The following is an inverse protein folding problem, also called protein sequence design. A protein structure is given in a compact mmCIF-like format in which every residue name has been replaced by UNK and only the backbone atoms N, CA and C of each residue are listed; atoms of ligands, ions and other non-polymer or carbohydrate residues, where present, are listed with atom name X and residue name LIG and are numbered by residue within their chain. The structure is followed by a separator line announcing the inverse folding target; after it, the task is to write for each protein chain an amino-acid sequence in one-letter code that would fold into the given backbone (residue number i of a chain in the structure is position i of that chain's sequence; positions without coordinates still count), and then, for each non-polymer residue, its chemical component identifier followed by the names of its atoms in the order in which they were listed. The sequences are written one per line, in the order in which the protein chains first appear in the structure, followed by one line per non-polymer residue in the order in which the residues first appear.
data_IF_236681693352
#
_entry.id   IF_236681693352
#
_cell.length_a   1.000
_cell.length_b   1.000
_cell.length_c   1.000
_cell.angle_alpha   90.00
_cell.angle_beta   90.00
_cell.angle_gamma   90.00
#
_symmetry.space_group_name_H-M   'P 1'
#
loop_
_entity.id
_entity.type
_entity.pdbx_description
1 polymer ?
#
# COMPACT_ATOMS: atom_id res chain seq x y z
N UNK A 1 -12.89 16.47 12.73
CA UNK A 1 -12.19 16.24 11.54
C UNK A 1 -11.26 15.69 10.99
N UNK A 2 -10.07 16.17 11.45
CA UNK A 2 -8.61 15.53 11.04
C UNK A 2 -8.64 13.95 11.49
N UNK A 3 -8.87 13.72 12.85
CA UNK A 3 -8.89 12.09 13.45
C UNK A 3 -10.12 11.39 12.77
N UNK A 4 -11.04 11.79 12.44
CA UNK A 4 -11.87 10.82 11.53
C UNK A 4 -11.84 10.29 10.23
N UNK A 5 -10.91 11.30 9.54
CA UNK A 5 -9.78 11.04 8.50
C UNK A 5 -8.50 10.10 8.82
N UNK A 6 -7.83 10.28 10.16
CA UNK A 6 -6.72 9.20 10.63
C UNK A 6 -7.37 7.90 10.34
N UNK A 7 -8.14 8.03 11.23
CA UNK A 7 -8.75 6.60 12.35
C UNK A 7 -9.25 5.87 10.56
N UNK A 8 -10.19 6.34 9.68
CA UNK A 8 -9.82 5.74 8.11
C UNK A 8 -9.11 5.66 7.29
N UNK A 9 -8.05 6.32 7.80
CA UNK A 9 -6.75 6.03 6.26
C UNK A 9 -6.07 4.82 7.02
N UNK A 10 -6.00 4.85 8.88
CA UNK A 10 -5.55 3.55 9.49
C UNK A 10 -5.95 2.34 9.52
N UNK A 11 -7.71 2.36 9.24
CA UNK A 11 -8.23 1.25 8.97
C UNK A 11 -7.74 0.73 8.14
N UNK A 12 -8.29 1.15 6.70
CA UNK A 12 -7.58 0.89 5.05
C UNK A 12 -5.73 0.90 5.04
N UNK A 13 -5.29 1.26 5.95
CA UNK A 13 -3.91 0.69 5.70
C UNK A 13 -4.22 -0.52 6.11
N UNK A 14 -4.66 -1.01 7.44
CA UNK A 14 -4.36 -2.36 7.94
C UNK A 14 -5.07 -3.31 6.96
N UNK A 15 -6.47 -3.08 6.81
CA UNK A 15 -6.82 -3.76 5.54
C UNK A 15 -6.62 -4.28 4.20
N UNK A 16 -5.74 -3.47 3.60
CA UNK A 16 -4.89 -2.93 2.30
C UNK A 16 -3.52 -3.93 2.76
N UNK A 17 -2.66 -4.44 3.92
CA UNK A 17 -0.97 -4.24 4.44
C UNK A 17 -0.77 -5.72 3.20
N UNK A 18 -1.08 -6.99 2.57
CA UNK A 18 -1.01 -7.59 1.96
C UNK A 18 -0.28 -7.38 0.47
N UNK A 19 -2.06 -6.11 -0.13
CA UNK A 19 -1.41 -6.06 -1.62
C UNK A 19 -0.17 -4.98 -1.27
N UNK A 20 -0.41 -3.69 -0.31
CA UNK A 20 0.74 -3.02 -0.68
C UNK A 20 2.16 -3.41 -0.23
N UNK A 21 2.34 -4.67 0.56
CA UNK A 21 3.50 -5.52 0.19
C UNK A 21 3.59 -6.46 -0.70
N UNK A 22 3.10 -6.80 -1.52
CA UNK A 22 3.29 -7.70 -2.28
C UNK A 22 3.27 -6.82 -4.05
N UNK A 23 2.99 -5.29 -4.00
CA UNK A 23 3.15 -4.75 -4.59
C UNK A 23 4.14 -4.31 -4.89
N UNK A 24 5.26 -4.30 -3.41
CA UNK A 24 6.55 -3.56 -3.41
C UNK A 24 7.41 -5.02 -3.40
N UNK A 25 7.98 -5.42 -5.06
CA UNK A 25 8.65 -6.43 -5.47
C UNK A 25 9.88 -6.36 -4.97
N UNK A 26 10.57 -5.07 -4.74
CA UNK A 26 11.87 -4.93 -4.76
C UNK A 26 12.24 -3.67 -3.26
N UNK A 27 13.29 -4.23 -2.46
CA UNK A 27 13.68 -3.14 -1.39
C UNK A 27 14.16 -1.81 -2.10
N UNK A 28 14.66 -1.33 -3.30
CA UNK A 28 14.68 -0.47 -3.32
C UNK A 28 13.55 -0.03 -4.37
N UNK A 29 12.98 1.59 -4.37
CA UNK A 29 13.56 2.27 -3.18
C UNK A 29 12.92 2.48 -2.22
N UNK A 30 12.29 1.43 -1.55
CA UNK A 30 10.99 1.51 -0.66
C UNK A 30 11.93 1.89 0.76
N UNK A 31 12.79 1.27 1.16
CA UNK A 31 13.46 0.63 2.57
C UNK A 31 14.28 2.42 2.34
N UNK A 32 15.06 2.18 1.77
CA UNK A 32 15.80 3.74 1.41
C UNK A 32 14.95 5.08 1.55
N UNK A 33 13.68 5.28 1.29
CA UNK A 33 12.80 6.34 1.10
C UNK A 33 12.24 6.28 2.72
N UNK A 34 12.40 5.51 3.32
CA UNK A 34 11.50 5.01 5.05
C UNK A 34 12.48 5.15 5.74
N UNK A 35 13.96 5.07 5.63
CA UNK A 35 14.94 5.39 6.48
C UNK A 35 15.44 6.92 6.03
N UNK A 36 15.08 7.45 4.93
CA UNK A 36 15.93 8.82 5.02
C UNK A 36 14.92 9.91 5.56
N UNK A 37 13.73 9.80 5.86
CA UNK A 37 12.47 10.36 6.46
C UNK A 37 12.80 9.91 7.97
N UNK A 38 13.33 8.57 8.59
CA UNK A 38 13.34 8.77 9.73
C UNK A 38 11.88 7.36 10.18
N UNK A 39 11.71 7.11 9.31
CA UNK A 39 9.93 6.01 9.63
C UNK A 39 10.87 4.75 10.14
N UNK A 40 11.77 4.34 9.87
CA UNK A 40 12.88 3.29 10.14
C UNK A 40 14.22 3.52 10.65
N UNK A 41 14.87 3.05 11.17
CA UNK A 41 15.97 3.52 11.83
C UNK A 41 16.94 2.36 11.28
N UNK A 42 18.53 3.20 10.93
CA UNK A 42 19.73 2.51 10.33
C UNK A 42 19.65 1.06 10.57
N UNK A 43 20.17 0.76 11.62
CA UNK A 43 19.95 -0.91 12.02
C UNK A 43 18.64 -1.54 11.62
N UNK A 44 17.41 -1.26 11.79
CA UNK A 44 16.49 -2.20 11.07
C UNK A 44 16.55 -1.62 9.20
N UNK A 45 16.84 -0.84 8.61
CA UNK A 45 17.63 -0.56 7.38
C UNK A 45 18.58 -2.25 6.93
N UNK A 46 19.67 -2.01 7.57
CA UNK A 46 20.55 -3.19 7.43
C UNK A 46 20.47 -4.55 7.64
N UNK A 47 19.39 -4.76 9.05
CA UNK A 47 18.98 -6.02 9.33
C UNK A 47 18.11 -6.15 7.86
N UNK A 48 17.05 -5.34 7.32
CA UNK A 48 15.99 -5.72 6.03
C UNK A 48 16.85 -6.07 4.87
N UNK A 49 17.86 -5.45 4.66
CA UNK A 49 18.48 -5.32 3.53
C UNK A 49 19.14 -6.51 3.35
N UNK A 50 20.16 -7.22 4.24
CA UNK A 50 20.28 -8.11 4.73
C UNK A 50 19.68 -10.07 4.86
N UNK A 51 18.52 -9.55 5.29
CA UNK A 51 17.95 -10.45 5.11
C UNK A 51 16.94 -10.89 3.65
N UNK A 52 16.63 -9.53 3.18
CA UNK A 52 16.21 -10.10 1.54
C UNK A 52 17.47 -10.64 0.69
N UNK A 53 18.83 -10.81 1.31
CA UNK A 53 19.79 -11.83 0.55
C UNK A 53 19.32 -13.08 0.77
N UNK A 54 18.43 -13.52 1.73
CA UNK A 54 18.52 -14.73 1.94
C UNK A 54 17.36 -15.40 1.56
N UNK A 55 17.80 -16.80 1.06
CA UNK A 55 16.37 -17.61 0.64
C UNK A 55 15.47 -17.80 1.46
N UNK A 56 15.44 -17.82 2.80
CA UNK A 56 14.21 -18.39 3.99
C UNK A 56 13.96 -17.23 4.36
N UNK A 57 14.04 -15.90 3.59
CA UNK A 57 13.56 -14.66 4.65
C UNK A 57 12.06 -14.61 4.30
N UNK A 58 11.75 -14.31 5.81
CA UNK A 58 10.35 -13.61 5.30
C UNK A 58 9.85 -12.30 4.91
N UNK A 59 8.69 -12.12 4.23
CA UNK A 59 8.62 -11.34 3.48
C UNK A 59 8.80 -9.62 4.41
N UNK A 60 10.08 -8.83 4.11
CA UNK A 60 10.70 -8.11 5.19
C UNK A 60 9.83 -6.78 4.89
N UNK A 61 9.30 -6.46 3.78
CA UNK A 61 8.43 -5.12 3.64
C UNK A 61 7.40 -5.33 4.32
N UNK A 62 6.32 -6.61 4.19
CA UNK A 62 5.51 -7.14 5.58
C UNK A 62 5.47 -6.66 7.08
N UNK A 63 6.83 -7.11 7.68
CA UNK A 63 7.31 -6.75 8.69
C UNK A 63 7.36 -5.02 9.38
N UNK A 64 8.27 -4.90 8.32
CA UNK A 64 8.30 -3.00 8.46
C UNK A 64 6.55 -2.50 7.98
N UNK A 65 6.01 -2.84 7.09
CA UNK A 65 4.51 -2.02 7.16
C UNK A 65 3.62 -2.64 8.73
N UNK A 66 4.15 -3.50 8.81
CA UNK A 66 3.54 -4.19 10.39
C UNK A 66 4.08 -3.29 11.40
N UNK A 67 5.38 -2.81 11.63
CA UNK A 67 5.50 -2.13 12.82
C UNK A 67 5.87 -0.42 12.42
N UNK A 68 5.68 0.07 11.27
CA UNK A 68 4.79 1.42 10.91
C UNK A 68 3.34 1.57 11.19
N UNK A 69 2.71 0.41 11.38
CA UNK A 69 1.37 0.10 11.75
C UNK A 69 1.24 1.22 12.79
N UNK A 70 1.97 0.46 13.69
CA UNK A 70 1.99 0.87 15.37
C UNK A 70 2.14 2.30 15.46
N UNK A 71 2.80 2.84 14.58
CA UNK A 71 3.05 4.29 14.70
C UNK A 71 2.64 4.89 13.79
N UNK A 72 1.37 4.68 12.88
CA UNK A 72 0.96 5.45 11.83
C UNK A 72 0.84 6.96 11.87
N UNK A 73 0.87 7.27 10.65
CA UNK A 73 0.70 8.70 10.20
C UNK A 73 0.42 8.90 8.72
N UNK A 74 -0.15 10.01 8.61
CA UNK A 74 -0.56 10.71 7.35
C UNK A 74 0.54 11.05 6.81
N UNK A 75 1.63 11.62 6.59
CA UNK A 75 3.31 11.57 6.58
C UNK A 75 3.51 10.39 5.68
N UNK A 76 3.89 9.20 6.57
CA UNK A 76 3.80 7.37 6.30
C UNK A 76 3.49 7.28 5.11
N UNK A 77 2.06 7.55 4.91
CA UNK A 77 1.57 7.22 3.76
C UNK A 77 1.68 8.20 2.33
N UNK A 78 2.00 9.19 3.00
CA UNK A 78 2.76 10.49 1.82
C UNK A 78 3.78 9.46 0.86
N UNK A 79 4.80 9.34 1.88
CA UNK A 79 6.03 8.20 1.31
C UNK A 79 5.91 6.96 1.35
N UNK A 80 4.65 6.08 1.36
CA UNK A 80 4.62 4.93 0.95
C UNK A 80 3.75 5.29 -0.81
N UNK A 81 3.04 5.97 -0.95
CA UNK A 81 2.09 6.85 -2.09
C UNK A 81 3.24 7.75 -3.23
N UNK A 82 4.26 7.62 -2.37
CA UNK A 82 4.64 8.85 -3.48
C UNK A 82 5.25 8.78 -4.77
N UNK A 83 5.20 9.58 -5.56
CA UNK A 83 5.61 9.70 -7.28
C UNK A 83 6.63 8.87 -7.60
N UNK A 84 7.94 8.87 -6.53
CA UNK A 84 8.54 7.57 -6.60
C UNK A 84 8.34 6.27 -6.80
N UNK A 85 7.95 5.77 -5.61
CA UNK A 85 7.09 4.46 -5.35
C UNK A 85 6.03 4.32 -6.52
N UNK A 86 5.09 4.96 -6.98
CA UNK A 86 4.24 4.78 -7.77
C UNK A 86 5.04 4.28 -9.12
N UNK A 87 6.04 4.88 -9.52
CA UNK A 87 6.70 4.90 -10.71
C UNK A 87 7.37 3.83 -10.62
N UNK A 88 8.34 2.84 -9.46
CA UNK A 88 8.77 2.04 -9.39
C UNK A 88 8.22 0.69 -8.89
N UNK A 89 6.85 0.54 -7.96
CA UNK A 89 6.01 -0.24 -8.10
C UNK A 89 4.49 0.02 -8.47
N UNK A 90 4.29 0.21 -10.01
CA UNK A 90 2.83 0.92 -10.92
C UNK A 90 1.75 -0.21 -10.25
N UNK A 91 1.63 -1.65 -9.27
CA UNK A 91 0.66 -1.83 -8.96
C UNK A 91 0.14 -1.49 -7.70
N UNK A 92 0.71 -0.58 -6.94
CA UNK A 92 0.79 0.42 -5.65
C UNK A 92 -0.73 1.53 -6.05
N UNK A 93 -0.51 1.54 -6.95
CA UNK A 93 -1.67 2.42 -7.84
C UNK A 93 -3.13 2.45 -7.45
N UNK A 94 -2.86 0.58 -7.46
CA UNK A 94 -4.84 0.16 -7.33
C UNK A 94 -4.95 0.15 -6.16
N UNK A 95 -3.79 -0.15 -4.88
CA UNK A 95 -4.23 0.22 -3.09
C UNK A 95 -4.13 1.99 -3.33
N UNK A 96 -3.49 2.82 -3.43
CA UNK A 96 -3.56 4.49 -3.66
C UNK A 96 -5.05 4.67 -4.03
N UNK A 97 -5.77 4.00 -5.13
CA UNK A 97 -6.98 4.28 -5.56
C UNK A 97 -7.90 4.63 -4.42
N UNK A 98 -7.79 2.99 -3.60
CA UNK A 98 -8.70 2.22 -2.22
C UNK A 98 -8.62 3.64 -1.65
N UNK A 99 -7.60 4.15 -0.96
CA UNK A 99 -7.88 5.12 -0.27
C UNK A 99 -8.38 6.37 -0.59
N UNK A 100 -8.23 6.61 -1.41
CA UNK A 100 -8.89 8.09 -2.64
C UNK A 100 -10.56 7.72 -3.03
N UNK A 101 -10.96 6.21 -3.11
CA UNK A 101 -12.63 6.12 -3.32
C UNK A 101 -13.12 5.97 -2.29
N UNK A 102 -12.96 5.56 -1.36
CA UNK A 102 -13.42 6.35 0.29
C UNK A 102 -13.78 7.61 0.27
N UNK A 103 -13.68 8.31 -0.75
CA UNK A 103 -14.06 9.39 -1.03
C UNK A 103 -14.84 10.01 -2.26
N UNK A 104 -15.23 8.66 -3.18
CA UNK A 104 -15.70 8.80 -4.28
C UNK A 104 -16.61 7.65 -4.81
N UNK A 105 -16.87 6.38 -4.03
CA UNK A 105 -17.53 5.25 -4.40
C UNK A 105 -18.88 5.45 -3.10
N UNK A 106 -19.51 6.01 -4.19
CA UNK A 106 -21.26 5.50 -4.15
C UNK A 106 -21.97 5.04 -5.45
N UNK A 107 -20.95 4.47 -6.17
CA UNK A 107 -21.19 3.64 -7.33
C UNK A 107 -19.89 2.65 -8.14
N UNK A 108 -20.16 1.48 -6.83
CA UNK A 108 -19.33 0.18 -7.80
C UNK A 108 -20.40 -0.60 -7.56
N UNK A 109 -21.45 -0.17 -7.40
CA UNK A 109 -23.03 -1.72 -7.49
C UNK A 109 -23.59 -1.77 -8.62
N UNK A 110 -23.05 -2.56 -9.27
CA UNK A 110 -24.03 -3.40 -10.39
C UNK A 110 -23.18 -2.84 -11.76
N UNK A 111 -22.44 -3.79 -12.81
CA UNK A 111 -22.61 -3.84 -13.92
C UNK A 111 -24.08 -4.81 -13.70
N UNK A 112 -24.72 -4.69 -14.64
CA UNK A 112 -26.19 -5.42 -15.07
C UNK A 112 -25.21 -5.75 -16.56
N UNK A 113 -25.43 -7.49 -16.27
CA UNK A 113 -25.61 -8.56 -17.72
C UNK A 113 -26.20 -7.82 -18.36
N UNK A 114 -26.11 -7.11 -19.29
CA UNK A 114 -26.65 -6.89 -20.64
C UNK A 114 -27.33 -7.99 -21.73
N UNK A 115 -28.63 -8.54 -21.44
CA UNK A 115 -29.26 -9.53 -22.01
C UNK A 115 -28.81 -9.43 -23.76
N UNK A 116 -28.55 -10.37 -24.42
CA UNK A 116 -28.53 -10.28 -25.48
C UNK A 116 -29.71 -10.78 -26.46
N UNK A 117 -29.98 -9.92 -27.53
CA UNK A 117 -31.26 -10.01 -27.93
C UNK A 117 -31.20 -10.72 -28.96
N UNK A 118 -32.87 -11.57 -28.70
CA UNK A 118 -33.25 -12.54 -29.12
C UNK A 118 -33.15 -11.73 -30.52
N UNK A 119 -33.01 -12.73 -31.94
CA UNK A 119 -32.69 -12.80 -33.35
C UNK A 119 -34.56 -12.80 -33.48
N UNK A 120 -34.85 -12.17 -34.85
CA UNK A 120 -36.27 -11.90 -35.06
C UNK A 120 -36.55 -13.11 -35.57
N UNK A 121 -38.00 -13.91 -35.52
CA UNK A 121 -38.45 -15.25 -35.72
C UNK A 121 -38.41 -15.20 -37.61
#
# INVERSE_FOLDING_TARGET
FELLTKARMFKHFHENKVEIASAITKPFPFLMSLQDRGFISEQKFQVSEENELSPDSKPVVYDILSDLQKKFSLPLLQVIFSTTHLKAYPDLKETMRSFLDGNYSSHLSCCPVVPQPLGPK
#
